data_IF_713899687177
#
_entry.id   IF_713899687177
#
_cell.length_a   1.000
_cell.length_b   1.000
_cell.length_c   1.000
_cell.angle_alpha   90.00
_cell.angle_beta   90.00
_cell.angle_gamma   90.00
#
_symmetry.space_group_name_H-M   'P 1'
#
loop_
_entity.id
_entity.type
_entity.pdbx_description
1 polymer ?
#
# COMPACT_ATOMS: atom_id res chain seq x y z
N UNK A 1 12.44 1.87 -2.31
CA UNK A 1 12.48 0.33 -2.97
C UNK A 1 11.70 0.69 -4.03
N UNK A 2 11.92 0.89 -5.85
CA UNK A 2 11.20 0.91 -6.19
C UNK A 2 9.96 0.05 -6.61
N UNK A 3 9.05 0.18 -6.97
CA UNK A 3 7.92 -0.98 -6.34
C UNK A 3 8.03 -2.34 -7.32
N UNK A 4 8.76 -2.45 -8.47
CA UNK A 4 8.87 -3.31 -9.32
C UNK A 4 8.10 -3.55 -10.67
N UNK A 5 6.89 -2.16 -10.49
CA UNK A 5 5.56 -2.39 -11.61
C UNK A 5 5.51 -0.90 -11.05
N UNK A 6 4.43 -0.27 -12.22
CA UNK A 6 3.71 1.21 -12.40
C UNK A 6 2.35 0.58 -11.37
N UNK A 7 2.46 1.69 -10.71
CA UNK A 7 0.78 2.11 -9.83
C UNK A 7 0.09 3.09 -9.79
N UNK A 8 -0.63 2.90 -10.17
CA UNK A 8 -1.95 4.30 -9.81
C UNK A 8 -1.31 5.56 -9.14
N UNK A 9 -0.82 5.32 -8.06
CA UNK A 9 0.44 6.88 -6.98
C UNK A 9 1.53 7.31 -7.78
N UNK A 10 1.99 6.60 -8.23
CA UNK A 10 2.71 7.26 -9.61
C UNK A 10 1.94 8.29 -10.65
N UNK A 11 1.02 7.86 -11.27
CA UNK A 11 0.38 9.18 -11.91
C UNK A 11 -0.19 10.43 -11.23
N UNK A 12 -1.07 10.10 -9.76
CA UNK A 12 -1.04 11.07 -9.24
C UNK A 12 0.17 11.79 -8.57
N UNK A 13 1.31 11.40 -8.36
CA UNK A 13 2.54 12.05 -7.92
C UNK A 13 2.98 12.85 -9.19
N UNK A 14 3.01 12.43 -10.51
CA UNK A 14 3.00 13.07 -11.71
C UNK A 14 2.19 14.46 -11.89
N UNK A 15 0.61 14.09 -11.40
CA UNK A 15 -0.35 15.55 -11.67
C UNK A 15 -0.17 16.14 -10.54
N UNK A 16 1.00 16.43 -9.46
CA UNK A 16 1.32 17.12 -8.37
C UNK A 16 0.62 16.80 -7.59
N UNK A 17 -0.29 15.58 -7.28
CA UNK A 17 -1.45 15.80 -6.00
C UNK A 17 -0.50 14.70 -4.82
N UNK A 18 -0.40 14.83 -3.73
CA UNK A 18 0.62 14.15 -2.98
C UNK A 18 -0.25 12.38 -2.58
N UNK A 19 0.49 11.36 -3.25
CA UNK A 19 -0.21 10.42 -2.76
C UNK A 19 0.90 9.26 -2.62
N UNK A 20 0.33 8.21 -1.96
CA UNK A 20 1.40 6.94 -0.97
C UNK A 20 1.04 5.79 -1.88
N UNK A 21 1.57 4.56 -1.42
CA UNK A 21 1.01 3.03 -1.50
C UNK A 21 1.78 2.12 -0.89
N UNK A 22 0.91 1.67 0.01
CA UNK A 22 1.26 0.62 1.32
C UNK A 22 1.04 -0.70 0.74
N UNK A 23 2.21 -1.27 0.58
CA UNK A 23 2.20 -2.73 0.04
C UNK A 23 2.16 -3.37 1.23
N UNK A 24 1.03 -4.51 1.31
CA UNK A 24 0.61 -5.49 1.95
C UNK A 24 1.53 -6.81 1.42
N UNK A 25 1.92 -7.77 2.98
CA UNK A 25 2.66 -9.00 2.41
C UNK A 25 1.69 -9.88 1.86
N UNK A 26 2.55 -10.80 1.10
CA UNK A 26 1.79 -11.65 0.00
C UNK A 26 2.98 -12.75 0.21
N UNK A 27 2.34 -13.98 0.57
CA UNK A 27 3.11 -15.11 1.00
C UNK A 27 4.25 -15.35 -0.34
N UNK A 28 2.86 -15.74 -1.57
CA UNK A 28 3.51 -16.36 -2.29
C UNK A 28 3.66 -15.34 -3.63
N UNK A 29 3.88 -13.96 -3.90
CA UNK A 29 3.78 -13.50 -4.45
C UNK A 29 1.98 -12.65 -4.88
N UNK A 30 1.86 -11.89 -6.12
CA UNK A 30 0.86 -11.66 -6.54
C UNK A 30 0.77 -12.66 -7.98
N UNK A 31 -0.44 -12.79 -8.66
CA UNK A 31 -0.70 -12.82 -9.67
C UNK A 31 -0.03 -14.11 -10.20
N UNK A 32 -0.42 -15.60 -9.02
CA UNK A 32 -0.06 -16.91 -9.67
C UNK A 32 -1.32 -17.55 -8.57
N UNK A 33 -1.45 -18.84 -8.87
CA UNK A 33 -2.09 -19.90 -8.22
C UNK A 33 -2.38 -20.02 -7.05
N UNK A 34 -0.51 -19.81 -6.02
CA UNK A 34 -0.93 -19.80 -4.84
C UNK A 34 -1.00 -18.80 -3.80
N UNK A 35 -0.97 -17.29 -4.76
CA UNK A 35 -1.57 -16.39 -3.83
C UNK A 35 -2.11 -16.18 -2.83
N UNK A 36 -1.30 -15.59 -1.71
CA UNK A 36 -2.06 -15.64 -0.48
C UNK A 36 -1.90 -14.63 0.61
N UNK A 37 -2.88 -14.26 1.16
CA UNK A 37 -2.47 -13.27 2.44
C UNK A 37 -2.64 -13.57 3.62
N UNK A 38 -2.08 -13.46 4.64
CA UNK A 38 -2.09 -14.02 5.91
C UNK A 38 -3.11 -12.75 6.39
N UNK A 39 -3.96 -12.71 7.17
CA UNK A 39 -5.06 -11.61 7.74
C UNK A 39 -4.22 -11.13 8.85
N UNK A 40 -3.11 -11.02 8.95
CA UNK A 40 -2.20 -10.19 10.43
C UNK A 40 -1.40 -9.56 9.50
N UNK A 41 -1.24 -9.49 8.01
CA UNK A 41 -0.77 -8.97 7.07
C UNK A 41 -1.63 -7.47 7.15
N UNK A 42 -2.35 -8.05 6.51
CA UNK A 42 -3.76 -6.89 6.19
C UNK A 42 -3.89 -6.24 7.34
N UNK A 43 -3.85 -6.83 8.43
CA UNK A 43 -4.89 -5.86 9.75
C UNK A 43 -3.59 -4.79 10.33
N UNK A 44 -2.12 -4.95 9.63
CA UNK A 44 -1.11 -4.65 10.21
C UNK A 44 -0.76 -3.41 9.21
N UNK A 45 -1.06 -3.14 7.62
CA UNK A 45 -1.24 -2.47 6.77
C UNK A 45 -2.48 -1.43 6.96
N UNK A 46 -3.95 -1.78 7.76
CA UNK A 46 -4.84 -1.65 8.11
C UNK A 46 -4.58 -0.03 9.51
N UNK A 47 -3.69 -0.99 10.32
CA UNK A 47 -2.90 -0.27 11.35
C UNK A 47 -2.32 1.32 10.98
N UNK A 48 -1.17 1.06 9.69
CA UNK A 48 0.00 1.95 9.25
C UNK A 48 -1.48 3.39 8.73
N UNK A 49 -2.33 2.58 8.12
CA UNK A 49 -3.04 3.59 7.11
C UNK A 49 -4.19 4.27 8.25
N UNK A 50 -4.09 3.48 9.40
CA UNK A 50 -5.37 4.29 10.51
C UNK A 50 -4.61 4.97 11.27
N UNK A 51 -3.24 4.57 11.50
CA UNK A 51 -2.00 5.72 12.47
C UNK A 51 -1.99 7.04 11.37
N UNK A 52 -1.51 6.85 10.47
CA UNK A 52 -0.95 8.03 9.32
C UNK A 52 -2.74 9.03 8.79
N UNK A 53 -3.73 8.36 9.03
CA UNK A 53 -5.01 9.02 9.02
C UNK A 53 -5.58 9.97 10.47
N UNK A 54 -4.83 9.45 10.96
CA UNK A 54 -4.72 10.19 13.05
C UNK A 54 -3.93 11.21 13.20
N UNK A 55 -2.49 10.87 12.64
CA UNK A 55 -1.28 11.44 12.57
C UNK A 55 -1.62 12.88 11.98
N UNK A 56 -2.20 12.71 11.12
CA UNK A 56 -1.93 13.86 9.75
C UNK A 56 -3.49 14.98 10.49
N UNK A 57 -2.96 15.94 10.91
CA UNK A 57 -3.50 16.89 10.77
C UNK A 57 -4.54 17.21 9.33
N UNK A 58 -5.19 16.53 8.70
CA UNK A 58 -6.37 16.49 8.21
C UNK A 58 -6.82 17.63 7.76
N UNK A 59 -5.98 19.19 7.76
CA UNK A 59 -6.73 20.22 7.72
C UNK A 59 -6.30 20.89 5.88
#
# INVERSE_FOLDING_TARGET
MVSGGGHDPVAFAEAGIPAGLVFIRNQFGSHNPNEAMRMEDFAEACRVVQRWLFDCDVR
#
